data_IF_603550194809
#
_entry.id   IF_603550194809
#
_cell.length_a   1.000
_cell.length_b   1.000
_cell.length_c   1.000
_cell.angle_alpha   90.00
_cell.angle_beta   90.00
_cell.angle_gamma   90.00
#
_symmetry.space_group_name_H-M   'P 1'
#
loop_
_entity.id
_entity.type
_entity.pdbx_description
1 polymer ?
#
# COMPACT_ATOMS: atom_id res chain seq x y z
N UNK A 1 -5.57 -19.20 9.43
CA UNK A 1 -4.63 -18.52 8.99
C UNK A 1 -5.15 -17.19 8.74
N UNK A 2 -4.04 -16.04 8.87
CA UNK A 2 -4.48 -14.82 9.09
C UNK A 2 -5.12 -14.13 7.10
N UNK A 3 -6.21 -13.77 6.87
CA UNK A 3 -7.12 -14.01 6.08
C UNK A 3 -6.22 -12.42 5.43
N UNK A 4 -5.41 -12.65 3.97
CA UNK A 4 -4.31 -11.99 3.02
C UNK A 4 -3.24 -11.57 3.95
N UNK A 5 -2.40 -12.80 4.23
CA UNK A 5 -0.82 -12.26 4.18
C UNK A 5 -0.37 -11.79 3.03
N UNK A 6 0.39 -10.63 3.39
CA UNK A 6 0.67 -10.24 1.86
C UNK A 6 2.25 -11.05 1.85
N UNK A 7 2.65 -11.47 0.60
CA UNK A 7 3.88 -12.66 -0.02
C UNK A 7 4.59 -11.30 -0.37
N UNK A 8 4.29 -10.95 -1.53
CA UNK A 8 4.81 -9.85 -2.55
C UNK A 8 3.99 -8.65 -2.45
N UNK A 9 5.28 -7.54 -2.65
CA UNK A 9 4.69 -5.92 -2.51
C UNK A 9 5.04 -5.02 -3.96
N UNK A 10 4.44 -4.39 -4.70
CA UNK A 10 4.92 -3.33 -5.73
C UNK A 10 4.83 -2.28 -5.11
N UNK A 11 6.18 -1.24 -5.36
CA UNK A 11 6.26 0.02 -5.49
C UNK A 11 5.40 1.24 -5.91
N UNK A 12 4.53 1.87 -5.40
CA UNK A 12 3.73 3.14 -6.08
C UNK A 12 4.42 4.27 -6.25
N UNK A 13 4.58 4.77 -4.99
CA UNK A 13 5.32 6.15 -4.54
C UNK A 13 5.78 6.27 -3.31
N UNK A 14 6.59 7.65 -3.23
CA UNK A 14 7.46 7.89 -1.32
C UNK A 14 6.53 8.90 -1.42
N UNK A 15 6.14 9.06 -0.18
CA UNK A 15 5.45 10.41 0.30
C UNK A 15 6.15 10.89 1.52
N UNK A 16 5.96 12.20 1.59
CA UNK A 16 6.90 12.49 3.23
C UNK A 16 5.61 13.25 3.94
N UNK A 17 5.43 12.51 5.27
CA UNK A 17 4.77 12.67 6.48
C UNK A 17 5.41 13.00 7.56
N UNK A 18 5.22 13.21 8.45
CA UNK A 18 6.06 13.74 9.74
C UNK A 18 7.09 13.42 9.85
N UNK A 19 8.02 14.29 8.78
CA UNK A 19 8.93 14.59 8.35
C UNK A 19 9.89 13.14 7.79
N UNK A 20 8.81 12.23 7.96
CA UNK A 20 9.60 11.06 7.22
C UNK A 20 9.57 10.27 6.29
N UNK A 21 9.61 9.59 5.38
CA UNK A 21 9.44 9.26 4.29
C UNK A 21 8.87 7.96 4.19
N UNK A 22 7.43 7.58 3.95
CA UNK A 22 7.00 6.63 4.07
C UNK A 22 6.76 6.18 2.41
N UNK A 23 6.74 4.58 2.18
CA UNK A 23 7.06 4.25 0.93
C UNK A 23 5.56 3.42 0.78
N UNK A 24 4.62 4.55 -0.29
CA UNK A 24 3.19 3.81 -0.94
C UNK A 24 3.49 2.33 -1.81
N UNK A 25 2.88 1.39 -1.73
CA UNK A 25 2.74 0.28 -2.19
C UNK A 25 1.74 -0.62 -2.44
N UNK A 26 1.95 -1.38 -3.13
CA UNK A 26 0.35 -2.38 -3.44
C UNK A 26 0.78 -3.48 -3.15
N UNK A 27 -0.01 -4.95 -2.87
CA UNK A 27 0.27 -6.40 -2.98
C UNK A 27 -0.04 -6.73 -4.22
N UNK A 28 0.65 -7.55 -4.70
CA UNK A 28 0.69 -8.04 -5.89
C UNK A 28 0.87 -9.94 -5.89
N UNK A 29 0.84 -10.32 -4.57
CA UNK A 29 0.75 -11.55 -4.08
C UNK A 29 0.53 -11.60 -2.36
N UNK A 30 -1.26 -12.14 -2.31
CA UNK A 30 -1.48 -12.49 -0.99
C UNK A 30 -1.96 -13.91 -0.64
N UNK A 31 -1.87 -13.99 0.31
CA UNK A 31 -2.98 -15.89 0.45
C UNK A 31 -3.88 -16.04 -0.10
N UNK A 32 -4.61 -15.18 -0.20
CA UNK A 32 -5.89 -15.59 -0.77
C UNK A 32 -5.96 -14.88 -2.52
N UNK A 33 -4.48 -14.23 -3.60
CA UNK A 33 -4.76 -13.58 -4.55
C UNK A 33 -3.58 -13.43 -5.01
N UNK A 34 -3.32 -13.28 -6.51
CA UNK A 34 -2.04 -12.62 -7.03
C UNK A 34 -2.47 -11.64 -8.64
N UNK A 35 -2.09 -10.91 -8.17
CA UNK A 35 -2.13 -9.66 -8.93
C UNK A 35 -1.14 -8.89 -9.37
N UNK A 36 -0.77 -9.18 -10.93
CA UNK A 36 0.57 -8.22 -11.68
C UNK A 36 0.71 -7.00 -11.81
N UNK A 37 -0.52 -6.40 -11.93
CA UNK A 37 -0.77 -4.76 -11.83
C UNK A 37 -1.84 -4.02 -11.00
N UNK A 38 -1.55 -3.16 -10.71
CA UNK A 38 -2.69 -2.32 -10.04
C UNK A 38 -3.30 -1.23 -10.99
N UNK A 39 -4.29 -0.56 -11.71
CA UNK A 39 -4.88 0.56 -12.16
C UNK A 39 -4.61 1.64 -11.95
N UNK A 40 -3.74 2.57 -12.51
CA UNK A 40 -2.74 3.81 -12.38
C UNK A 40 -3.90 4.74 -11.67
N UNK A 41 -4.83 4.83 -11.77
CA UNK A 41 -5.89 5.53 -11.10
C UNK A 41 -6.39 5.31 -10.05
N UNK A 42 -5.76 3.94 -9.33
CA UNK A 42 -6.22 3.04 -8.15
C UNK A 42 -4.99 3.48 -6.98
N UNK A 43 -4.02 3.33 -8.10
CA UNK A 43 -2.33 3.44 -7.32
C UNK A 43 -2.49 5.08 -7.02
N UNK A 44 -2.89 6.17 -7.56
CA UNK A 44 -2.84 7.18 -7.27
C UNK A 44 -4.07 7.81 -6.22
N UNK A 45 -5.04 7.53 -6.62
CA UNK A 45 -6.02 7.30 -5.33
C UNK A 45 -5.74 7.20 -4.06
N UNK A 46 -5.49 5.65 -3.81
CA UNK A 46 -4.60 5.15 -2.26
C UNK A 46 -3.29 5.94 -2.00
N UNK A 47 -2.10 6.41 -3.29
CA UNK A 47 -1.67 7.17 -2.40
C UNK A 47 -2.02 9.06 -2.29
N UNK A 48 -3.06 9.56 -2.32
CA UNK A 48 -3.80 10.90 -2.09
C UNK A 48 -4.52 10.43 -0.46
N UNK A 49 -4.81 9.40 -0.63
CA UNK A 49 -5.64 8.83 0.45
C UNK A 49 -4.58 9.02 1.90
N UNK A 50 -3.73 8.08 1.51
CA UNK A 50 -2.38 8.02 2.45
C UNK A 50 -1.97 9.51 2.88
N UNK A 51 -1.81 10.38 1.91
CA UNK A 51 -1.50 11.57 2.44
C UNK A 51 -2.45 12.61 3.56
N UNK A 52 -3.36 12.34 3.18
CA UNK A 52 -4.84 12.82 3.87
C UNK A 52 -5.08 12.12 5.20
N UNK A 53 -4.83 10.86 5.57
CA UNK A 53 -5.66 9.64 6.32
C UNK A 53 -4.32 9.93 8.07
N UNK A 54 -4.34 10.09 8.86
CA UNK A 54 -3.48 9.53 9.79
C UNK A 54 -2.56 8.45 9.68
N UNK A 55 -1.71 8.63 9.57
CA UNK A 55 -0.55 7.32 9.53
C UNK A 55 0.33 7.51 10.34
N UNK A 56 0.65 6.47 11.93
CA UNK A 56 1.26 6.26 12.77
C UNK A 56 2.48 6.81 12.61
N UNK A 57 3.07 7.55 12.94
CA UNK A 57 4.89 8.71 13.57
C UNK A 57 5.54 7.45 13.03
N UNK A 58 5.59 5.74 13.43
CA UNK A 58 6.24 5.03 13.27
C UNK A 58 6.11 4.39 12.18
N UNK A 59 5.18 4.52 11.13
CA UNK A 59 4.80 3.49 9.88
C UNK A 59 5.77 3.87 8.81
N UNK A 60 6.60 2.84 8.44
CA UNK A 60 7.76 2.96 7.76
C UNK A 60 6.87 2.51 5.95
N UNK A 61 5.70 1.97 5.51
CA UNK A 61 4.98 1.13 4.83
C UNK A 61 3.96 1.49 4.87
N UNK A 62 3.01 1.74 3.55
CA UNK A 62 1.27 1.98 3.80
C UNK A 62 1.63 0.42 2.15
N UNK A 63 0.59 -0.14 2.58
CA UNK A 63 0.21 -1.39 1.89
C UNK A 63 -1.23 -1.63 1.11
N UNK A 64 -1.62 -1.11 0.80
CA UNK A 64 -2.74 -1.79 -0.20
C UNK A 64 -2.87 -2.99 -0.60
N UNK A 65 -3.84 -3.58 -0.04
CA UNK A 65 -4.51 -5.26 -0.06
C UNK A 65 -5.88 -5.18 -0.27
N UNK A 66 -6.40 -5.39 -1.65
CA UNK A 66 -7.87 -5.29 -1.65
C UNK A 66 -8.63 -6.85 -0.80
N UNK A 67 -9.77 -6.75 -0.08
CA UNK A 67 -10.32 -7.92 0.12
C UNK A 67 -11.17 -8.23 -0.94
N UNK A 68 -11.50 -9.52 -1.82
CA UNK A 68 -12.32 -9.93 -2.64
C UNK A 68 -13.26 -10.54 -2.23
#
# INVERSE_FOLDING_TARGET
MSYNQVFKSSFIKNIIKNRKTLSVKYATKTSAWRRTQLGKSIQENFSQAIEKSDVPANAAKAILATLK
#
